data_IF_643325578585
#
_entry.id   IF_643325578585
#
_cell.length_a   1.000
_cell.length_b   1.000
_cell.length_c   1.000
_cell.angle_alpha   90.00
_cell.angle_beta   90.00
_cell.angle_gamma   90.00
#
_symmetry.space_group_name_H-M   'P 1'
#
loop_
_entity.id
_entity.type
_entity.pdbx_description
1 polymer ?
#
# COMPACT_ATOMS: atom_id res chain seq x y z
N UNK A 1 -1.91 12.09 3.65
CA UNK A 1 -1.25 11.00 4.29
C UNK A 1 -2.03 9.89 4.57
N UNK A 2 -0.85 8.84 4.27
CA UNK A 2 -0.97 7.28 3.87
C UNK A 2 -0.35 6.69 5.49
N UNK A 3 -1.29 5.60 5.52
CA UNK A 3 -0.90 4.43 6.50
C UNK A 3 0.04 3.18 5.67
N UNK A 4 0.33 2.33 5.71
CA UNK A 4 1.11 1.45 5.72
C UNK A 4 0.99 0.58 6.06
N UNK A 5 0.50 -0.94 5.99
CA UNK A 5 0.52 -2.46 6.19
C UNK A 5 0.46 -3.35 5.51
N UNK A 6 0.54 -4.73 5.69
CA UNK A 6 0.76 -5.71 4.95
C UNK A 6 -0.18 -6.99 5.05
N UNK A 7 -0.31 -7.57 3.87
CA UNK A 7 -1.17 -8.69 4.12
C UNK A 7 -0.57 -9.69 2.74
N UNK A 8 -1.39 -11.34 2.52
CA UNK A 8 -0.62 -12.08 2.14
C UNK A 8 -0.40 -13.45 2.54
N UNK A 9 0.08 -14.66 2.71
CA UNK A 9 0.43 -15.31 2.58
C UNK A 9 1.39 -15.94 4.24
N UNK A 10 0.36 -16.09 5.58
CA UNK A 10 0.43 -16.04 6.76
C UNK A 10 -0.80 -15.27 7.46
N UNK A 11 -1.31 -14.40 6.87
CA UNK A 11 -2.62 -13.55 7.10
C UNK A 11 -3.77 -14.82 7.58
N UNK A 12 -4.13 -14.82 8.67
CA UNK A 12 -5.54 -15.59 9.60
C UNK A 12 -6.55 -14.58 8.53
N UNK A 13 -6.34 -13.63 7.86
CA UNK A 13 -7.52 -12.08 7.61
C UNK A 13 -8.17 -12.69 6.42
N UNK A 14 -8.09 -13.55 5.41
CA UNK A 14 -8.73 -14.21 4.41
C UNK A 14 -7.91 -14.13 2.72
N UNK A 15 -6.59 -13.84 2.91
CA UNK A 15 -6.17 -13.80 1.25
C UNK A 15 -5.05 -14.89 1.44
N UNK A 16 -4.61 -16.07 1.45
CA UNK A 16 -3.33 -17.04 1.63
C UNK A 16 -2.30 -16.78 0.45
N UNK A 17 -3.05 -15.66 -0.56
CA UNK A 17 -1.99 -14.79 -1.87
C UNK A 17 -2.24 -13.78 -2.12
N UNK A 18 -1.80 -13.05 -1.94
CA UNK A 18 -1.76 -11.40 -2.76
C UNK A 18 -1.99 -11.71 -3.77
N UNK A 19 -0.51 -12.28 -3.98
CA UNK A 19 0.37 -12.35 -5.36
C UNK A 19 -0.73 -13.12 -6.62
N UNK A 20 -1.40 -12.88 -7.08
CA UNK A 20 -2.58 -14.12 -7.72
C UNK A 20 -3.35 -12.99 -8.84
N UNK A 21 -3.88 -13.25 -9.72
CA UNK A 21 -4.75 -12.99 -10.78
C UNK A 21 -6.10 -12.47 -10.12
N UNK A 22 -6.86 -13.44 -9.07
CA UNK A 22 -7.39 -13.62 -8.56
C UNK A 22 -7.98 -12.32 -7.18
N UNK A 23 -7.39 -11.28 -8.29
CA UNK A 23 -7.77 -10.16 -6.89
C UNK A 23 -8.65 -9.03 -7.91
N UNK A 24 -9.13 -7.46 -6.91
CA UNK A 24 -10.19 -6.91 -7.28
C UNK A 24 -9.81 -6.01 -8.73
N UNK A 25 -8.28 -6.07 -9.39
CA UNK A 25 -8.53 -5.57 -10.45
C UNK A 25 -7.74 -6.98 -11.88
N UNK A 26 -8.34 -8.19 -11.15
CA UNK A 26 -8.27 -8.97 -12.29
C UNK A 26 -6.65 -9.34 -13.12
N UNK A 27 -6.08 -9.20 -12.40
CA UNK A 27 -4.63 -9.12 -12.81
C UNK A 27 -3.30 -9.03 -11.92
N UNK A 28 -2.24 -10.44 -12.88
CA UNK A 28 -1.12 -10.77 -12.11
C UNK A 28 -0.20 -9.34 -11.65
N UNK A 29 0.65 -9.59 -10.83
CA UNK A 29 1.43 -8.68 -10.74
C UNK A 29 3.19 -7.93 -11.23
N UNK A 30 3.23 -9.09 -12.30
CA UNK A 30 4.21 -9.17 -13.11
C UNK A 30 5.51 -8.80 -12.81
N UNK A 31 5.68 -9.48 -11.79
CA UNK A 31 7.27 -9.29 -10.86
C UNK A 31 7.54 -7.65 -10.61
N UNK A 32 6.23 -7.14 -10.17
CA UNK A 32 6.19 -5.83 -9.46
C UNK A 32 6.15 -5.43 -7.84
N UNK A 33 6.31 -4.63 -6.95
CA UNK A 33 5.70 -4.48 -5.82
C UNK A 33 3.90 -4.39 -5.68
N UNK A 34 3.61 -4.65 -5.08
CA UNK A 34 2.06 -4.53 -5.27
C UNK A 34 1.32 -4.23 -4.04
N UNK A 35 -0.12 -3.67 -4.03
CA UNK A 35 -0.55 -3.36 -2.64
C UNK A 35 -2.07 -3.40 -3.23
N UNK A 36 -2.83 -3.61 -1.96
CA UNK A 36 -4.03 -3.28 -2.01
C UNK A 36 -4.52 -1.78 -1.47
N UNK A 37 -5.61 -1.29 -1.72
CA UNK A 37 -5.39 0.14 -1.18
C UNK A 37 -7.22 0.40 -0.95
N UNK A 38 -7.33 1.51 0.52
CA UNK A 38 -9.15 1.55 0.88
C UNK A 38 -9.63 1.66 -0.09
N UNK A 39 -10.70 1.68 -0.23
CA UNK A 39 -12.04 1.71 -0.73
C UNK A 39 -12.32 2.61 -1.58
N UNK A 40 -12.53 3.98 -0.89
CA UNK A 40 -12.01 5.38 -1.26
C UNK A 40 -11.05 5.94 -2.14
N UNK A 41 -9.64 5.05 -2.06
CA UNK A 41 -9.13 5.02 -3.53
C UNK A 41 -8.99 4.26 -4.40
N UNK A 42 -9.45 3.05 -4.26
CA UNK A 42 -9.66 2.10 -5.19
C UNK A 42 -10.84 2.63 -6.01
N UNK A 43 -11.98 3.16 -5.37
CA UNK A 43 -12.39 3.70 -6.44
C UNK A 43 -14.19 2.49 -6.57
N UNK A 44 -14.18 1.38 -6.19
CA UNK A 44 -15.09 0.35 -6.56
C UNK A 44 -15.77 -0.28 -5.00
N UNK A 45 -16.66 -0.41 -4.49
CA UNK A 45 -16.68 -1.50 -3.62
C UNK A 45 -16.82 -3.18 -3.95
N UNK A 46 -16.59 -3.77 -3.01
CA UNK A 46 -16.39 -5.11 -3.32
C UNK A 46 -17.53 -6.15 -4.10
N UNK A 47 -17.17 -6.24 -5.21
CA UNK A 47 -18.15 -7.20 -6.26
C UNK A 47 -18.20 -6.42 -7.17
N UNK A 48 -17.96 -5.22 -7.35
CA UNK A 48 -18.25 -3.79 -8.45
C UNK A 48 -17.02 -4.57 -10.07
N UNK A 49 -16.28 -5.24 -9.16
CA UNK A 49 -14.75 -5.58 -10.17
C UNK A 49 -13.91 -4.53 -9.64
N UNK A 50 -13.27 -3.94 -11.54
CA UNK A 50 -12.01 -2.85 -10.92
C UNK A 50 -12.10 -1.72 -10.85
N UNK A 51 -11.75 -0.97 -10.07
CA UNK A 51 -11.58 0.11 -9.52
C UNK A 51 -10.86 1.10 -10.29
N UNK A 52 -11.06 2.67 -10.54
CA UNK A 52 -10.40 3.78 -11.29
C UNK A 52 -8.83 3.70 -11.05
N UNK A 53 -8.62 2.77 -9.61
CA UNK A 53 -7.14 3.02 -8.58
C UNK A 53 -6.21 1.82 -9.55
N UNK A 54 -7.10 0.58 -10.26
CA UNK A 54 -6.16 -0.50 -10.63
C UNK A 54 -5.06 -0.33 -11.50
N UNK A 55 -4.19 -1.12 -11.59
CA UNK A 55 -2.48 0.02 -12.25
C UNK A 55 -1.97 1.09 -12.19
N UNK A 56 -2.38 1.86 -11.50
CA UNK A 56 -1.76 3.06 -11.06
C UNK A 56 -0.65 2.34 -9.90
N UNK A 57 0.39 3.63 -10.41
CA UNK A 57 1.42 3.51 -9.68
C UNK A 57 2.07 4.68 -8.27
N UNK A 58 2.11 3.76 -7.22
CA UNK A 58 2.64 4.81 -6.28
C UNK A 58 3.70 4.99 -5.52
N UNK A 59 4.17 6.15 -5.15
CA UNK A 59 5.76 5.68 -4.40
C UNK A 59 5.21 6.32 -2.82
N UNK A 60 5.59 5.64 -1.98
CA UNK A 60 5.28 5.37 -0.57
C UNK A 60 6.68 5.76 0.35
N UNK A 61 6.43 6.76 0.96
CA UNK A 61 7.34 7.35 1.38
C UNK A 61 7.57 7.26 2.89
N UNK A 62 7.94 6.82 4.29
CA UNK A 62 7.69 6.23 5.56
C UNK A 62 8.17 7.66 6.16
N UNK A 63 7.41 8.13 7.38
CA UNK A 63 8.05 9.32 7.84
C UNK A 63 8.89 8.74 8.90
N UNK A 64 9.13 7.33 9.44
CA UNK A 64 10.43 7.16 10.73
C UNK A 64 11.55 6.58 9.69
N UNK A 65 11.69 6.93 8.64
CA UNK A 65 13.02 5.82 7.57
C UNK A 65 14.17 5.90 8.68
N UNK A 66 14.74 6.78 9.19
CA UNK A 66 16.47 7.11 9.45
C UNK A 66 16.54 6.40 11.05
N UNK A 67 15.23 6.15 11.81
CA UNK A 67 15.40 5.07 12.61
C UNK A 67 15.17 3.82 12.94
N UNK A 68 14.09 3.55 12.29
CA UNK A 68 13.60 1.70 11.54
C UNK A 68 14.27 1.30 10.60
N UNK A 69 15.07 1.62 10.05
CA UNK A 69 15.42 1.22 8.39
C UNK A 69 14.12 0.74 7.60
N UNK A 70 13.00 1.80 7.75
CA UNK A 70 12.07 1.67 7.37
C UNK A 70 12.26 2.64 5.61
N UNK A 71 12.09 2.37 4.56
CA UNK A 71 12.57 2.75 3.20
C UNK A 71 11.14 3.20 2.60
N UNK A 72 11.59 3.83 0.92
CA UNK A 72 10.85 4.13 0.21
C UNK A 72 10.72 3.04 -0.96
N UNK A 73 9.22 2.94 -1.51
CA UNK A 73 9.02 1.83 -2.49
C UNK A 73 8.30 2.36 -3.63
N UNK A 74 8.33 2.24 -4.55
CA UNK A 74 7.45 2.01 -5.75
C UNK A 74 6.16 1.07 -5.55
N UNK A 75 4.74 0.81 -5.45
CA UNK A 75 4.09 -0.29 -6.07
C UNK A 75 2.67 0.10 -7.25
N UNK A 76 2.72 -1.07 -7.35
CA UNK A 76 1.47 -1.12 -8.41
C UNK A 76 -0.02 -1.12 -7.95
N UNK A 77 -0.51 -0.77 -7.51
CA UNK A 77 -2.45 -1.02 -6.98
C UNK A 77 -2.85 -2.14 -8.11
N UNK A 78 -3.22 -2.87 -7.26
CA UNK A 78 -3.66 -4.61 -7.93
C UNK A 78 -5.18 -5.14 -7.04
N UNK A 79 -4.98 -4.62 -6.10
CA UNK A 79 -6.55 -5.25 -5.13
C UNK A 79 -6.87 -3.92 -4.37
N UNK A 80 -8.36 -4.56 -3.69
CA UNK A 80 -8.87 -3.57 -2.66
C UNK A 80 -8.63 -4.13 -1.31
N UNK A 81 -8.58 -3.12 -0.78
CA UNK A 81 -9.03 -3.32 0.99
C UNK A 81 -10.50 -2.52 1.21
N UNK A 82 -11.62 -3.48 1.54
CA UNK A 82 -12.28 -3.27 1.77
C UNK A 82 -12.42 -2.42 2.81
N UNK A 83 -13.63 -1.29 3.31
CA UNK A 83 -14.26 -0.80 4.01
C UNK A 83 -14.67 -1.35 5.30
N UNK A 84 -15.57 -2.03 4.89
CA UNK A 84 -15.91 -3.45 5.87
C UNK A 84 -15.45 -4.06 6.79
N UNK A 85 -15.29 -4.27 7.86
CA UNK A 85 -14.57 -4.90 8.75
C UNK A 85 -12.89 -4.73 8.74
N UNK A 86 -12.78 -3.66 7.99
CA UNK A 86 -11.13 -2.86 8.31
C UNK A 86 -11.11 -1.41 8.06
N UNK A 87 -10.98 -1.24 9.76
CA UNK A 87 -10.93 0.54 10.29
C UNK A 87 -9.70 1.35 9.60
N UNK A 88 -8.36 0.58 9.42
CA UNK A 88 -7.65 1.15 8.33
C UNK A 88 -7.58 1.46 6.98
N UNK A 89 -8.16 0.84 6.22
CA UNK A 89 -9.32 0.98 4.91
C UNK A 89 -10.50 1.59 5.14
N UNK A 90 -11.62 2.13 6.70
CA UNK A 90 -12.59 2.24 6.08
C UNK A 90 -13.20 4.19 6.24
N UNK A 91 -11.94 4.50 5.45
CA UNK A 91 -11.98 5.74 5.02
C UNK A 91 -13.35 5.55 4.10
N UNK A 92 -14.52 6.83 4.45
CA UNK A 92 -15.53 7.47 3.32
C UNK A 92 -15.18 7.97 2.11
N UNK A 93 -13.88 8.83 1.91
CA UNK A 93 -13.52 9.35 1.11
C UNK A 93 -12.17 9.56 1.08
N UNK A 94 -11.13 10.56 0.54
CA UNK A 94 -9.95 11.27 0.48
C UNK A 94 -9.88 12.19 1.50
N UNK A 95 -11.05 12.71 1.75
CA UNK A 95 -10.67 13.72 3.00
C UNK A 95 -11.27 13.30 4.74
N UNK A 96 -11.24 12.19 4.72
CA UNK A 96 -12.18 11.54 5.82
C UNK A 96 -10.61 10.44 5.99
N UNK A 97 -10.37 10.49 7.36
CA UNK A 97 -8.91 9.78 8.35
C UNK A 97 -9.16 8.68 8.86
N UNK A 98 -8.44 7.80 8.91
CA UNK A 98 -8.49 6.82 9.78
C UNK A 98 -7.79 6.58 11.68
N UNK A 99 -8.13 6.03 12.41
CA UNK A 99 -7.37 6.54 13.44
C UNK A 99 -5.59 6.91 13.94
N UNK A 100 -4.84 6.60 13.04
CA UNK A 100 -3.45 7.56 12.23
C UNK A 100 -3.80 8.42 11.44
N UNK A 101 -5.13 9.16 11.52
CA UNK A 101 -4.56 10.30 10.31
C UNK A 101 -4.39 10.27 8.84
N UNK A 102 -4.58 8.69 8.48
CA UNK A 102 -4.64 8.33 7.14
C UNK A 102 -5.76 8.80 6.47
N UNK A 103 -5.46 9.33 5.30
CA UNK A 103 -6.61 9.75 3.94
C UNK A 103 -6.87 7.98 3.46
N UNK A 104 -5.88 7.27 3.72
CA UNK A 104 -5.98 6.07 2.38
C UNK A 104 -4.74 5.28 3.22
N UNK A 105 -5.30 3.87 3.22
CA UNK A 105 -3.99 2.96 3.53
C UNK A 105 -3.69 1.87 2.45
N UNK A 106 -1.86 2.00 2.54
CA UNK A 106 -1.75 0.90 1.51
C UNK A 106 -1.90 -0.54 2.08
N UNK A 107 -2.32 -1.52 1.70
CA UNK A 107 -2.07 -2.73 2.37
C UNK A 107 -1.33 -3.76 1.56
N UNK A 108 0.32 -3.74 1.79
CA UNK A 108 1.20 -4.01 0.81
C UNK A 108 1.39 -5.53 0.71
N UNK A 109 0.97 -6.42 0.03
CA UNK A 109 1.56 -8.10 -0.58
C UNK A 109 2.65 -8.36 -0.25
N UNK A 110 2.69 -9.36 1.13
CA UNK A 110 3.92 -9.52 1.12
C UNK A 110 4.32 -10.63 -0.24
N UNK A 111 3.67 -11.63 -0.72
CA UNK A 111 3.96 -12.44 -1.57
C UNK A 111 4.95 -11.79 -2.68
N UNK A 112 4.58 -10.28 -2.91
CA UNK A 112 5.76 -9.95 -4.23
C UNK A 112 6.74 -8.92 -3.70
N UNK A 113 6.90 -9.00 -2.13
CA UNK A 113 7.97 -8.66 -1.80
C UNK A 113 7.80 -7.52 -1.19
N UNK A 114 6.41 -6.62 -1.41
CA UNK A 114 6.59 -5.18 -1.15
C UNK A 114 6.72 -4.83 0.39
N UNK A 115 6.10 -5.79 0.95
CA UNK A 115 6.43 -5.32 2.48
C UNK A 115 7.57 -5.53 2.90
N UNK A 116 8.37 -6.63 2.66
CA UNK A 116 9.70 -6.61 2.97
C UNK A 116 10.23 -5.67 2.46
N UNK A 117 10.87 -4.98 1.17
CA UNK A 117 11.08 -4.00 0.59
C UNK A 117 10.28 -2.54 1.68
N UNK A 118 9.22 -2.47 2.08
CA UNK A 118 9.29 -1.25 2.76
C UNK A 118 9.54 -1.04 4.25
N UNK A 119 9.08 -2.35 4.98
CA UNK A 119 9.52 -2.43 6.27
C UNK A 119 10.76 -2.95 6.92
N UNK A 120 11.42 -3.87 5.91
CA UNK A 120 12.72 -4.16 6.22
C UNK A 120 12.88 -4.62 7.10
N UNK A 121 13.97 -4.42 8.15
CA UNK A 121 14.11 -5.02 9.58
C UNK A 121 13.71 -4.79 11.14
N UNK A 122 12.27 -3.23 10.38
CA UNK A 122 12.02 -2.82 12.09
C UNK A 122 10.84 -3.91 12.87
N UNK A 123 10.75 -4.59 12.57
CA UNK A 123 9.70 -5.56 13.09
C UNK A 123 8.12 -4.95 13.55
N UNK A 124 7.43 -3.96 12.84
CA UNK A 124 7.00 -2.94 12.73
C UNK A 124 5.64 -3.76 11.70
N UNK A 125 4.06 -3.73 12.11
CA UNK A 125 2.90 -4.15 11.26
C UNK A 125 2.48 -3.06 10.51
N UNK A 126 3.00 -2.15 11.31
CA UNK A 126 1.98 -0.90 10.42
C UNK A 126 2.96 0.39 10.62
N UNK A 127 2.65 1.75 9.54
CA UNK A 127 3.45 2.73 10.20
C UNK A 127 2.79 3.91 9.32
N UNK A 128 3.20 5.19 8.95
CA UNK A 128 2.71 6.41 8.55
C UNK A 128 3.83 6.91 7.59
N UNK A 129 3.38 7.70 6.65
CA UNK A 129 4.16 8.40 5.68
C UNK A 129 3.38 8.78 4.49
N UNK A 130 3.98 9.06 3.30
CA UNK A 130 3.15 9.99 2.26
C UNK A 130 3.19 9.32 1.16
N UNK A 131 2.28 8.94 0.04
CA UNK A 131 1.90 8.24 -1.20
C UNK A 131 1.83 8.98 -2.03
N UNK A 132 2.27 9.22 -2.93
CA UNK A 132 2.35 9.98 -4.17
C UNK A 132 2.26 9.53 -5.89
N UNK A 133 1.55 9.85 -6.77
CA UNK A 133 1.00 8.88 -7.91
C UNK A 133 2.20 9.31 -8.97
N UNK A 134 2.80 7.93 -9.05
CA UNK A 134 3.92 8.18 -10.08
C UNK A 134 3.74 7.48 -11.39
N UNK A 135 4.42 7.28 -12.82
CA UNK A 135 4.45 7.10 -13.60
C UNK A 135 5.27 4.98 -13.40
N UNK A 136 4.48 4.60 -13.69
CA UNK A 136 4.74 3.19 -13.23
C UNK A 136 6.09 2.75 -14.20
N UNK A 137 6.54 3.45 -15.24
CA UNK A 137 7.78 3.26 -14.87
C UNK A 137 9.02 3.84 -15.40
N UNK A 138 9.02 4.61 -13.78
CA UNK A 138 9.66 5.49 -12.82
C UNK A 138 10.82 4.87 -12.15
N UNK A 139 11.53 4.26 -12.49
CA UNK A 139 12.85 3.37 -12.08
C UNK A 139 13.09 4.27 -10.90
N UNK A 140 12.42 3.60 -9.65
CA UNK A 140 12.66 4.09 -8.41
C UNK A 140 13.48 3.24 -7.39
N UNK A 141 14.55 3.13 -7.91
CA UNK A 141 16.36 2.48 -7.60
C UNK A 141 16.12 3.86 -6.78
N UNK A 142 15.67 4.06 -5.90
CA UNK A 142 15.80 5.34 -4.09
C UNK A 142 15.69 4.14 -3.16
N UNK A 143 16.66 4.00 -2.51
CA UNK A 143 16.74 2.96 -1.14
C UNK A 143 16.98 4.43 -0.37
N UNK A 144 17.00 5.84 -0.80
CA UNK A 144 17.41 6.33 0.46
C UNK A 144 16.14 7.73 0.54
N UNK A 145 15.96 7.80 2.26
CA UNK A 145 14.89 8.76 2.53
C UNK A 145 15.11 10.26 1.96
N UNK A 146 14.21 10.48 1.63
CA UNK A 146 13.97 11.91 1.81
C UNK A 146 14.89 12.81 2.78
N UNK A 147 16.30 13.77 2.74
CA UNK A 147 16.39 14.06 3.19
C UNK A 147 15.54 15.72 4.09
N UNK A 148 15.56 15.02 5.87
CA UNK A 148 14.93 15.98 6.43
C UNK A 148 14.90 17.33 6.22
N UNK A 149 14.55 18.34 6.22
CA UNK A 149 14.70 20.17 5.89
C UNK A 149 15.76 20.01 7.50
N UNK A 150 17.08 20.08 7.35
CA UNK A 150 17.59 20.81 8.41
C UNK A 150 16.75 21.79 9.21
N UNK A 151 16.42 21.98 10.44
CA UNK A 151 15.90 23.11 11.20
C UNK A 151 16.62 23.45 12.18
#
# INVERSE_FOLDING_TARGET
KATFTYYGSGDYGGSPNCNTSRNACARPPDGRYTAAVSEALFGAAPGEGAGMACGTCWRLDTADCSGLGLKSITVVVNNLCPAAGNPLCGQRDLKHTNQYGAEVNFNLCIDSGAASALFAKSGLGLTTGTATSVDCDSDAAYPECPSLPSH
#
